data_IF_585580247723
#
_entry.id   IF_585580247723
#
_cell.length_a   1.000
_cell.length_b   1.000
_cell.length_c   1.000
_cell.angle_alpha   90.00
_cell.angle_beta   90.00
_cell.angle_gamma   90.00
#
_symmetry.space_group_name_H-M   'P 1'
#
loop_
_entity.id
_entity.type
_entity.pdbx_description
1 polymer ?
#
# COMPACT_ATOMS: atom_id res chain seq x y z
N UNK A 1 36.58 -29.09 -15.50
CA UNK A 1 35.59 -28.79 -14.35
C UNK A 1 34.48 -27.75 -14.66
N UNK A 2 33.23 -28.21 -14.70
CA UNK A 2 32.75 -26.91 -14.79
C UNK A 2 32.37 -26.30 -13.68
N UNK A 3 32.67 -24.84 -13.79
CA UNK A 3 32.34 -24.15 -12.00
C UNK A 3 31.11 -24.46 -11.09
N UNK A 4 30.78 -24.97 -10.29
CA UNK A 4 29.75 -25.22 -9.14
C UNK A 4 29.15 -23.81 -8.81
N UNK A 5 29.20 -22.92 -9.38
CA UNK A 5 29.10 -21.63 -8.84
C UNK A 5 27.47 -21.03 -8.98
N UNK A 6 26.35 -21.51 -10.23
CA UNK A 6 25.80 -20.64 -10.26
C UNK A 6 24.32 -22.43 -11.03
N UNK A 7 22.88 -22.30 -10.18
CA UNK A 7 22.08 -23.69 -10.75
C UNK A 7 22.03 -23.39 -12.23
N UNK A 8 21.62 -24.46 -12.68
CA UNK A 8 20.80 -24.05 -14.60
C UNK A 8 19.55 -23.37 -14.84
N UNK A 9 19.30 -23.57 -13.68
CA UNK A 9 17.36 -22.74 -13.43
C UNK A 9 17.76 -21.42 -13.07
N UNK A 10 19.11 -20.93 -13.02
CA UNK A 10 18.89 -19.36 -12.30
C UNK A 10 19.34 -18.38 -13.39
N UNK A 11 18.57 -17.84 -13.95
CA UNK A 11 19.06 -16.78 -14.52
C UNK A 11 19.31 -15.58 -13.88
N UNK A 12 20.77 -15.03 -14.39
CA UNK A 12 21.43 -13.94 -13.32
C UNK A 12 20.83 -12.81 -14.01
N UNK A 13 20.52 -12.43 -15.09
CA UNK A 13 20.19 -11.48 -15.62
C UNK A 13 18.89 -10.74 -14.84
N UNK A 14 17.62 -11.77 -14.83
CA UNK A 14 16.33 -11.68 -14.23
C UNK A 14 16.81 -11.90 -12.47
N UNK A 15 17.29 -12.15 -11.79
CA UNK A 15 17.55 -12.28 -10.30
C UNK A 15 18.49 -11.03 -10.17
N UNK A 16 19.43 -10.16 -10.93
CA UNK A 16 19.81 -9.06 -10.73
C UNK A 16 18.70 -7.76 -10.85
N UNK A 17 18.12 -7.92 -11.79
CA UNK A 17 16.75 -6.90 -11.87
C UNK A 17 16.16 -6.90 -10.90
N UNK A 18 15.33 -8.27 -10.50
CA UNK A 18 14.59 -8.30 -9.50
C UNK A 18 15.07 -7.47 -8.03
N UNK A 19 16.51 -7.81 -8.17
CA UNK A 19 17.42 -7.49 -6.73
C UNK A 19 17.76 -5.42 -7.15
N UNK A 20 17.77 -4.71 -7.86
CA UNK A 20 17.77 -3.83 -8.13
C UNK A 20 16.28 -3.10 -7.96
N UNK A 21 15.57 -4.10 -8.70
CA UNK A 21 13.86 -3.28 -8.48
C UNK A 21 13.03 -3.17 -6.78
N UNK A 22 13.80 -4.61 -6.43
CA UNK A 22 13.52 -4.53 -5.07
C UNK A 22 14.18 -3.69 -4.35
N UNK A 23 15.23 -3.07 -4.43
CA UNK A 23 16.14 -1.91 -3.61
C UNK A 23 15.68 -0.59 -3.79
N UNK A 24 14.78 -0.20 -4.92
CA UNK A 24 14.08 0.53 -6.03
C UNK A 24 12.72 0.89 -4.33
N UNK A 25 11.99 -0.48 -4.71
CA UNK A 25 10.60 -0.20 -3.38
C UNK A 25 11.33 0.02 -2.23
N UNK A 26 12.36 -0.41 -1.77
CA UNK A 26 12.96 -0.43 -0.66
C UNK A 26 12.89 1.29 -0.27
N UNK A 27 13.95 1.57 -1.28
CA UNK A 27 14.08 3.11 -1.35
C UNK A 27 12.86 4.42 -1.36
N UNK A 28 11.87 4.02 -1.69
CA UNK A 28 10.71 5.15 -1.74
C UNK A 28 9.59 4.51 -0.41
N UNK A 29 10.33 3.19 0.55
CA UNK A 29 9.34 3.28 1.77
C UNK A 29 10.50 4.17 3.02
N UNK A 30 11.99 3.21 3.10
CA UNK A 30 12.71 3.80 3.61
C UNK A 30 13.00 5.37 4.17
N UNK A 31 13.96 5.78 2.74
CA UNK A 31 14.24 7.30 2.24
C UNK A 31 12.79 8.17 2.30
N UNK A 32 12.37 7.88 1.24
CA UNK A 32 11.41 8.17 0.47
C UNK A 32 10.30 8.63 1.06
N UNK A 33 9.13 7.59 2.19
CA UNK A 33 7.92 7.93 2.75
C UNK A 33 8.45 8.92 4.03
N UNK A 34 9.83 8.58 5.04
CA UNK A 34 10.20 9.42 5.77
C UNK A 34 10.41 10.56 5.39
N UNK A 35 10.91 11.03 4.43
CA UNK A 35 11.02 12.48 4.26
C UNK A 35 9.63 13.02 3.50
N UNK A 36 9.18 12.08 2.49
CA UNK A 36 7.50 12.72 2.63
C UNK A 36 6.71 12.92 3.93
N UNK A 37 6.59 12.22 4.77
CA UNK A 37 5.66 12.59 5.82
C UNK A 37 6.40 13.71 6.43
N UNK A 38 7.46 13.43 6.72
CA UNK A 38 8.16 14.87 7.67
C UNK A 38 7.61 16.19 7.06
N UNK A 39 8.24 15.70 5.19
CA UNK A 39 7.97 17.57 4.56
C UNK A 39 6.36 17.53 4.57
N UNK A 40 5.04 16.75 5.14
CA UNK A 40 4.14 16.86 4.62
C UNK A 40 2.89 17.20 6.06
N UNK A 41 3.81 17.19 7.10
CA UNK A 41 3.20 17.50 8.70
C UNK A 41 3.84 19.16 8.88
N UNK A 42 3.24 20.05 9.76
CA UNK A 42 3.85 20.54 10.77
C UNK A 42 5.00 19.95 11.39
N UNK A 43 6.18 21.02 11.30
CA UNK A 43 7.32 20.85 12.07
C UNK A 43 7.66 20.05 13.26
N UNK A 44 6.74 20.27 14.62
CA UNK A 44 6.58 20.08 15.61
C UNK A 44 6.15 17.96 15.48
N UNK A 45 5.59 17.89 14.16
CA UNK A 45 5.47 16.22 14.01
C UNK A 45 6.33 15.58 13.10
N UNK A 46 7.11 16.18 12.72
CA UNK A 46 8.19 15.63 11.60
C UNK A 46 9.04 14.79 11.90
N UNK A 47 9.24 14.15 12.77
CA UNK A 47 10.07 13.16 13.75
C UNK A 47 9.69 12.24 14.02
N UNK A 48 8.53 12.41 14.32
CA UNK A 48 7.64 11.02 14.63
C UNK A 48 6.88 10.28 13.68
N UNK A 49 6.85 11.23 12.59
CA UNK A 49 6.01 11.04 11.43
C UNK A 49 7.28 10.48 10.61
N UNK A 50 8.68 10.82 10.00
CA UNK A 50 9.93 9.90 9.56
C UNK A 50 9.88 8.67 10.60
N UNK A 51 9.45 8.68 11.49
CA UNK A 51 10.01 7.37 12.60
C UNK A 51 8.54 6.52 12.04
N UNK A 52 7.57 6.88 12.00
CA UNK A 52 6.43 5.98 11.80
C UNK A 52 6.59 5.15 10.28
N UNK A 53 6.90 5.88 9.39
CA UNK A 53 7.09 4.93 8.06
C UNK A 53 8.75 4.45 8.17
N UNK A 54 9.62 4.82 8.96
CA UNK A 54 11.16 3.64 8.90
C UNK A 54 10.61 2.49 9.98
N UNK A 55 9.98 2.72 11.02
CA UNK A 55 9.49 1.50 11.71
C UNK A 55 8.42 0.86 10.80
N UNK A 56 7.66 0.91 9.98
CA UNK A 56 6.69 0.39 9.23
C UNK A 56 7.68 -1.08 8.45
N UNK A 57 8.54 -0.15 7.40
CA UNK A 57 9.51 -0.75 7.41
C UNK A 57 10.33 -2.16 8.06
N UNK A 58 11.20 -1.61 9.09
CA UNK A 58 11.83 -2.52 9.79
C UNK A 58 11.37 -3.27 10.59
N UNK A 59 9.86 -2.76 11.02
CA UNK A 59 9.15 -3.94 11.95
C UNK A 59 8.49 -4.86 11.05
N UNK A 60 7.84 -4.98 9.57
CA UNK A 60 8.02 -5.69 8.73
C UNK A 60 8.54 -6.39 8.26
N UNK A 61 9.90 -5.85 8.03
CA UNK A 61 11.06 -7.24 7.47
C UNK A 61 11.47 -8.56 8.62
N UNK A 62 11.17 -8.58 10.33
CA UNK A 62 11.02 -9.64 10.73
C UNK A 62 9.51 -10.63 10.54
N UNK A 63 9.03 -9.48 10.57
CA UNK A 63 6.95 -10.34 10.50
C UNK A 63 7.56 -11.16 8.80
N UNK A 64 7.27 -10.82 7.91
CA UNK A 64 8.01 -11.04 6.29
C UNK A 64 8.57 -12.43 6.65
N UNK A 65 10.15 -12.20 6.99
CA UNK A 65 11.09 -13.20 6.97
C UNK A 65 10.80 -14.22 7.72
N UNK A 66 10.32 -14.27 8.82
CA UNK A 66 10.28 -15.34 9.94
C UNK A 66 8.69 -16.21 9.59
N UNK A 67 7.61 -15.81 8.90
CA UNK A 67 6.52 -16.20 8.80
C UNK A 67 5.31 -15.78 7.83
N UNK A 68 5.50 -14.49 7.49
CA UNK A 68 3.95 -13.67 6.69
C UNK A 68 4.46 -14.42 5.31
N UNK A 69 5.78 -14.91 4.95
CA UNK A 69 5.97 -14.60 3.58
C UNK A 69 5.62 -16.19 3.28
N UNK A 70 5.14 -17.07 4.13
CA UNK A 70 4.90 -18.52 3.84
C UNK A 70 3.42 -19.11 4.85
N UNK A 71 2.74 -18.25 5.23
CA UNK A 71 1.10 -18.15 5.63
C UNK A 71 0.46 -18.33 4.66
N UNK A 72 0.60 -18.37 3.54
CA UNK A 72 -0.02 -19.06 2.03
C UNK A 72 0.77 -19.60 1.38
N UNK A 73 -0.34 -20.97 0.95
CA UNK A 73 0.46 -21.91 -0.45
C UNK A 73 0.60 -21.05 -1.11
N UNK A 74 1.48 -21.68 -2.24
CA UNK A 74 1.24 -20.81 -3.56
C UNK A 74 0.36 -21.77 -4.35
N UNK A 75 -0.67 -21.85 -4.57
CA UNK A 75 -1.64 -22.83 -4.63
C UNK A 75 -1.56 -23.27 -6.20
N UNK A 76 -0.89 -21.88 -7.32
CA UNK A 76 -1.10 -22.39 -8.98
C UNK A 76 0.65 -22.55 -9.55
N UNK A 77 1.14 -23.64 -9.41
CA UNK A 77 2.48 -23.84 -9.90
C UNK A 77 2.64 -22.36 -11.18
N UNK A 78 2.04 -21.95 -11.93
CA UNK A 78 1.86 -20.48 -12.82
C UNK A 78 2.76 -19.05 -12.25
N UNK A 79 2.29 -19.18 -10.93
CA UNK A 79 2.74 -17.95 -9.91
C UNK A 79 3.99 -18.58 -9.41
N UNK A 80 4.73 -19.67 -9.32
CA UNK A 80 5.99 -19.91 -8.62
C UNK A 80 7.04 -19.33 -9.04
N UNK A 81 7.75 -18.65 -8.05
CA UNK A 81 8.72 -17.51 -8.78
C UNK A 81 9.75 -18.01 -9.20
N UNK A 82 10.68 -18.07 -10.47
CA UNK A 82 11.55 -18.17 -11.20
C UNK A 82 12.81 -17.62 -10.35
N UNK A 83 12.35 -17.34 -9.02
CA UNK A 83 13.76 -16.92 -8.89
C UNK A 83 14.30 -17.55 -7.45
N UNK A 84 15.53 -17.13 -6.34
CA UNK A 84 15.81 -17.81 -5.68
C UNK A 84 14.86 -17.28 -4.34
N UNK A 85 14.63 -18.36 -3.45
CA UNK A 85 13.82 -17.84 -2.44
C UNK A 85 14.18 -16.20 -1.69
N UNK A 86 15.43 -16.12 -1.61
CA UNK A 86 15.51 -15.16 -0.30
C UNK A 86 15.62 -14.11 -1.52
N UNK A 87 15.59 -13.55 -2.57
CA UNK A 87 15.14 -12.73 -3.56
C UNK A 87 13.84 -12.42 -3.53
N UNK A 88 13.23 -13.15 -3.57
CA UNK A 88 11.56 -13.33 -3.35
C UNK A 88 11.36 -12.53 -2.27
N UNK A 89 11.49 -13.08 -1.12
CA UNK A 89 11.31 -12.58 0.56
C UNK A 89 11.82 -11.05 0.12
N UNK A 90 12.86 -10.62 0.01
CA UNK A 90 13.16 -9.48 -0.14
C UNK A 90 12.18 -8.44 -0.85
N UNK A 91 12.08 -8.63 -2.52
CA UNK A 91 11.21 -8.24 -3.19
C UNK A 91 10.01 -7.88 -2.77
N UNK A 92 9.25 -9.01 -2.22
CA UNK A 92 7.84 -8.57 -1.65
C UNK A 92 7.79 -7.99 -0.16
N UNK A 93 9.29 -8.20 0.04
CA UNK A 93 9.11 -7.46 1.82
C UNK A 93 8.80 -6.07 1.56
N UNK A 94 10.08 -5.58 0.36
CA UNK A 94 10.06 -3.84 -0.15
C UNK A 94 8.15 -3.87 -0.04
N UNK A 95 7.51 -4.30 -0.95
CA UNK A 95 6.15 -4.15 -1.04
C UNK A 95 5.20 -4.11 0.34
N UNK A 96 5.44 -4.88 1.04
CA UNK A 96 4.52 -5.18 2.63
C UNK A 96 5.36 -4.22 3.31
N UNK A 97 6.22 -3.60 3.31
CA UNK A 97 6.77 -2.64 4.13
C UNK A 97 6.07 -0.91 3.72
N UNK A 98 6.36 -1.17 2.61
CA UNK A 98 6.03 0.56 1.90
C UNK A 98 4.38 0.52 1.90
N UNK A 99 3.34 -0.73 1.83
CA UNK A 99 2.35 -0.36 2.19
C UNK A 99 2.03 -0.34 3.86
N UNK A 100 2.33 -0.98 4.56
CA UNK A 100 1.60 -0.89 5.86
C UNK A 100 2.55 0.98 6.14
N UNK A 101 3.50 1.04 5.59
CA UNK A 101 4.30 1.99 5.71
C UNK A 101 3.06 3.32 5.21
N UNK A 102 2.06 2.94 4.10
CA UNK A 102 1.17 4.04 3.65
C UNK A 102 0.43 4.20 4.47
N UNK A 103 -0.43 3.48 4.91
CA UNK A 103 -1.73 3.77 6.18
C UNK A 103 -1.20 4.48 7.22
N UNK A 104 -0.01 4.78 7.57
CA UNK A 104 0.72 6.14 8.64
C UNK A 104 0.02 7.34 7.64
N UNK A 105 0.11 7.67 6.57
CA UNK A 105 0.13 8.98 6.18
C UNK A 105 -1.79 9.59 6.56
N UNK A 106 -2.74 8.42 6.74
CA UNK A 106 -3.62 8.73 6.92
C UNK A 106 -3.98 9.34 8.74
N UNK A 107 -3.20 8.94 9.30
CA UNK A 107 -3.05 9.20 10.64
C UNK A 107 -2.20 9.64 11.47
N UNK A 108 -0.77 10.37 10.96
CA UNK A 108 0.18 11.31 10.92
C UNK A 108 -0.34 12.17 11.80
N UNK A 109 0.34 12.67 12.76
CA UNK A 109 0.06 13.54 13.95
C UNK A 109 -1.25 13.46 14.97
N UNK A 110 -0.99 12.20 15.57
CA UNK A 110 -2.05 12.12 16.29
C UNK A 110 -2.46 10.39 16.79
N UNK A 111 -1.62 9.58 16.24
CA UNK A 111 -1.88 8.35 16.63
C UNK A 111 -0.93 8.15 17.61
N UNK A 112 -1.02 7.54 18.53
CA UNK A 112 -0.20 6.96 19.42
C UNK A 112 1.10 6.01 19.02
N UNK A 113 2.07 6.63 19.18
CA UNK A 113 2.99 5.43 18.82
C UNK A 113 3.57 3.99 19.49
N UNK A 114 2.39 4.14 20.00
CA UNK A 114 2.39 2.61 20.99
C UNK A 114 1.49 1.51 19.98
N UNK A 115 0.58 2.19 20.24
CA UNK A 115 -0.71 1.67 18.95
C UNK A 115 -0.18 1.51 18.04
N UNK A 116 0.69 2.30 16.67
CA UNK A 116 1.15 2.21 15.74
C UNK A 116 2.22 1.18 15.75
N UNK A 117 3.01 1.19 16.67
CA UNK A 117 4.16 -0.08 16.69
C UNK A 117 3.57 -1.36 16.77
N UNK A 118 1.82 -1.31 17.62
CA UNK A 118 1.67 -2.38 17.87
C UNK A 118 0.53 -3.15 16.49
N UNK A 119 0.30 -2.00 15.78
CA UNK A 119 -0.46 -1.73 14.37
C UNK A 119 0.16 -2.79 13.39
N UNK A 120 1.39 -1.86 13.15
CA UNK A 120 1.95 -2.46 11.92
C UNK A 120 2.09 -3.98 11.70
N UNK A 121 3.10 -4.99 12.92
CA UNK A 121 2.70 -6.28 12.71
C UNK A 121 1.69 -6.93 12.47
N UNK A 122 0.52 -6.02 13.39
CA UNK A 122 -0.62 -6.78 13.17
C UNK A 122 -0.96 -7.19 11.53
N UNK A 123 -1.42 -5.65 11.03
CA UNK A 123 -1.75 -5.67 10.22
C UNK A 123 -1.03 -6.14 8.40
N UNK A 124 0.22 -5.75 8.81
CA UNK A 124 1.01 -6.66 7.96
C UNK A 124 0.72 -8.16 7.99
N UNK A 125 0.30 -8.64 9.01
CA UNK A 125 0.05 -10.52 9.43
C UNK A 125 -1.12 -10.86 8.86
N UNK A 126 -2.61 -10.24 9.15
CA UNK A 126 -4.02 -10.56 8.99
C UNK A 126 -4.52 -9.79 8.49
N UNK A 127 -3.65 -8.45 7.23
CA UNK A 127 -4.64 -7.86 6.55
C UNK A 127 -3.36 -7.85 4.95
N UNK A 128 -2.36 -7.50 4.97
CA UNK A 128 -1.78 -7.19 3.44
C UNK A 128 -1.48 -8.28 3.45
N UNK A 129 -0.82 -9.65 4.17
CA UNK A 129 -0.51 -11.20 3.86
C UNK A 129 -2.11 -11.63 3.22
N UNK A 130 -2.65 -11.66 4.14
CA UNK A 130 -4.00 -12.59 3.23
C UNK A 130 -4.50 -12.06 1.73
N UNK A 131 -4.20 -10.18 1.83
CA UNK A 131 -4.56 -9.64 0.73
C UNK A 131 -3.78 -9.99 -0.83
N UNK A 132 -2.26 -9.99 -0.24
CA UNK A 132 -1.31 -10.42 -1.28
C UNK A 132 -1.76 -11.73 -1.51
N UNK A 133 -1.58 -12.72 -0.94
CA UNK A 133 -2.51 -14.39 -1.34
C UNK A 133 -3.01 -14.48 -2.28
N UNK A 134 -4.37 -13.57 -1.67
CA UNK A 134 -5.56 -13.92 -2.34
C UNK A 134 -5.68 -13.45 -3.83
N UNK A 135 -4.34 -12.36 -4.05
CA UNK A 135 -3.98 -12.21 -5.37
C UNK A 135 -3.33 -12.51 -6.24
N UNK A 136 -1.98 -12.20 -5.54
CA UNK A 136 -1.01 -13.02 -6.23
C UNK A 136 -0.27 -14.59 -5.44
N UNK A 137 -0.64 -14.85 -5.13
CA UNK A 137 -0.13 -15.86 -3.97
C UNK A 137 -1.18 -17.35 -4.71
N UNK A 138 -2.04 -16.81 -6.05
CA UNK A 138 -3.20 -17.68 -7.10
C UNK A 138 -4.19 -18.39 -5.48
N UNK A 139 -4.66 -17.46 -4.64
CA UNK A 139 -5.63 -17.61 -3.81
C UNK A 139 -7.43 -17.17 -4.94
N UNK A 140 -8.44 -16.93 -3.71
CA UNK A 140 -9.46 -17.10 -4.47
C UNK A 140 -9.72 -15.86 -5.66
N UNK A 141 -9.28 -14.47 -5.46
CA UNK A 141 -9.53 -13.32 -6.04
C UNK A 141 -8.31 -13.53 -7.83
N UNK A 142 -7.76 -13.97 -7.39
CA UNK A 142 -6.30 -14.78 -8.65
C UNK A 142 -7.76 -15.68 -9.40
N UNK A 143 -7.87 -17.00 -8.76
CA UNK A 143 -8.91 -17.43 -9.57
C UNK A 143 -10.40 -17.02 -10.22
N UNK A 144 -10.39 -15.96 -9.82
CA UNK A 144 -11.78 -14.82 -10.18
C UNK A 144 -11.14 -13.81 -11.69
N UNK A 145 -9.93 -14.15 -11.76
CA UNK A 145 -9.40 -13.49 -12.87
C UNK A 145 -9.09 -11.57 -12.62
N UNK A 146 -8.65 -11.36 -11.42
CA UNK A 146 -8.48 -10.38 -10.78
C UNK A 146 -7.18 -10.06 -11.45
N UNK A 147 -7.36 -9.16 -12.25
CA UNK A 147 -5.57 -8.34 -12.75
C UNK A 147 -5.19 -7.45 -11.63
N UNK A 148 -4.00 -7.20 -11.16
CA UNK A 148 -3.05 -6.78 -10.54
C UNK A 148 -1.59 -7.02 -10.68
N UNK A 149 -1.43 -6.31 -11.82
CA UNK A 149 0.33 -6.30 -11.98
C UNK A 149 1.31 -5.84 -10.83
N UNK A 150 1.47 -4.73 -9.96
CA UNK A 150 2.30 -4.70 -9.27
C UNK A 150 1.25 -4.03 -8.14
N UNK A 151 0.30 -3.79 -7.97
CA UNK A 151 -0.52 -3.85 -6.42
C UNK A 151 -1.44 -2.25 -6.43
N UNK A 152 -2.54 -2.32 -7.58
CA UNK A 152 -3.28 -1.42 -7.57
C UNK A 152 -4.62 -2.18 -6.69
N UNK A 153 -4.49 -3.12 -6.33
CA UNK A 153 -5.28 -3.95 -5.35
C UNK A 153 -4.61 -4.23 -3.60
N UNK A 154 -3.87 -5.03 -3.96
CA UNK A 154 -2.67 -5.45 -2.54
C UNK A 154 -2.52 -4.39 -2.39
N UNK A 155 -1.95 -3.31 -2.58
CA UNK A 155 -1.46 -1.79 -2.25
C UNK A 155 -1.87 -0.50 -2.17
N UNK A 156 -2.86 -0.38 -3.29
CA UNK A 156 -3.29 1.00 -2.93
C UNK A 156 -4.89 1.07 -2.35
N UNK A 157 -6.11 0.14 -2.98
CA UNK A 157 -6.73 0.23 -2.15
C UNK A 157 -6.83 -0.22 -1.22
N UNK A 158 -6.01 -1.36 -0.38
CA UNK A 158 -5.90 -1.76 0.35
C UNK A 158 -5.12 -0.62 1.79
N UNK A 159 -4.44 0.02 1.26
CA UNK A 159 -3.99 1.39 2.49
C UNK A 159 -4.60 2.52 2.04
N UNK A 160 -5.50 2.77 1.00
CA UNK A 160 -6.46 3.86 0.71
C UNK A 160 -7.33 3.51 1.72
N UNK A 161 -8.03 2.21 2.08
CA UNK A 161 -9.30 2.03 2.82
C UNK A 161 -8.82 1.76 4.32
N UNK A 162 -7.84 1.03 4.29
CA UNK A 162 -6.85 0.98 5.54
C UNK A 162 -6.52 2.38 6.52
N UNK A 163 -5.98 3.20 5.53
CA UNK A 163 -5.77 4.72 6.43
C UNK A 163 -7.44 5.14 6.42
N UNK A 164 -8.32 5.45 5.62
CA UNK A 164 -9.21 5.43 6.44
C UNK A 164 -10.16 5.72 7.15
N UNK A 165 -10.20 3.73 6.99
CA UNK A 165 -10.63 3.09 8.18
C UNK A 165 -9.77 2.89 9.83
N UNK A 166 -8.43 3.44 9.54
CA UNK A 166 -7.57 4.05 10.54
C UNK A 166 -8.20 5.09 11.21
N UNK A 167 -8.32 6.31 10.37
CA UNK A 167 -8.26 7.76 10.67
C UNK A 167 -9.70 7.58 11.56
N UNK A 168 -10.43 7.01 11.38
CA UNK A 168 -12.52 7.15 11.77
C UNK A 168 -12.24 6.50 13.04
N UNK A 169 -11.16 5.43 13.10
CA UNK A 169 -11.66 4.95 14.89
C UNK A 169 -10.07 5.69 15.81
N UNK A 170 -9.21 6.26 14.96
CA UNK A 170 -8.19 7.06 16.20
C UNK A 170 -9.07 8.56 16.42
N UNK A 171 -9.92 8.82 15.25
CA UNK A 171 -10.73 10.74 15.47
C UNK A 171 -9.99 11.38 15.11
N UNK A 172 -10.01 12.84 14.56
CA UNK A 172 -9.64 13.98 14.09
C UNK A 172 -8.47 14.67 14.69
N UNK A 173 -7.68 14.60 14.31
CA UNK A 173 -6.78 16.13 14.23
C UNK A 173 -7.53 17.00 15.03
N UNK A 174 -6.62 17.89 15.56
CA UNK A 174 -6.79 19.48 15.86
C UNK A 174 -7.33 20.40 14.66
N UNK A 175 -8.30 20.93 14.51
CA UNK A 175 -8.69 22.00 13.59
C UNK A 175 -7.93 23.25 13.06
N UNK A 176 -6.71 23.57 13.72
CA UNK A 176 -5.81 24.11 14.00
C UNK A 176 -4.52 23.01 12.77
N UNK A 177 -4.36 22.31 12.67
CA UNK A 177 -3.82 21.38 12.07
C UNK A 177 -4.21 20.54 10.80
N UNK A 178 -5.49 20.91 10.86
CA UNK A 178 -6.33 20.07 9.65
C UNK A 178 -5.60 20.89 8.21
N UNK A 179 -5.12 21.72 8.14
CA UNK A 179 -4.94 22.63 7.01
C UNK A 179 -3.44 22.11 6.39
N UNK A 180 -3.18 20.75 5.61
CA UNK A 180 -1.93 20.58 4.83
C UNK A 180 -2.10 19.36 4.23
N UNK A 181 -2.16 19.44 2.98
CA UNK A 181 -1.94 18.44 1.84
C UNK A 181 -2.70 18.57 0.72
N UNK A 182 -1.94 19.37 0.17
CA UNK A 182 -2.12 19.62 -1.51
C UNK A 182 -1.10 18.97 -2.52
N UNK A 183 -0.95 18.40 -2.16
CA UNK A 183 0.56 17.21 -2.24
C UNK A 183 -0.21 15.92 -2.66
N UNK A 184 -0.68 16.04 -4.56
CA UNK A 184 0.27 15.45 -5.76
C UNK A 184 -0.77 14.88 -6.73
N UNK A 185 -0.83 15.51 -7.50
CA UNK A 185 -1.80 14.84 -8.93
C UNK A 185 -0.25 13.92 -9.73
N UNK A 186 0.97 13.96 -9.32
CA UNK A 186 1.60 13.09 -10.29
C UNK A 186 1.37 11.51 -9.01
N UNK A 187 1.58 11.46 -7.83
CA UNK A 187 1.14 10.52 -7.60
C UNK A 187 0.50 9.90 -7.46
N UNK A 188 -0.93 10.14 -7.95
CA UNK A 188 -2.22 9.78 -8.03
C UNK A 188 -2.05 9.17 -9.49
N UNK A 189 -1.41 9.48 -10.48
CA UNK A 189 -1.35 9.39 -11.96
C UNK A 189 0.03 7.86 -11.75
N UNK A 190 0.53 7.60 -10.56
CA UNK A 190 1.46 6.53 -10.35
C UNK A 190 0.75 5.49 -9.78
N UNK A 191 -0.09 5.52 -8.93
CA UNK A 191 -1.22 4.78 -7.95
C UNK A 191 -2.06 4.08 -9.12
N UNK A 192 -2.70 5.06 -10.36
CA UNK A 192 -3.47 4.67 -10.98
C UNK A 192 -2.74 3.67 -12.29
N UNK A 193 -1.77 3.85 -12.33
CA UNK A 193 -0.93 2.70 -13.51
C UNK A 193 -0.14 1.43 -13.00
N UNK A 194 0.01 1.46 -11.77
CA UNK A 194 -0.10 0.34 -10.91
C UNK A 194 -0.45 -1.06 -11.30
N UNK A 195 -1.57 -1.32 -11.44
CA UNK A 195 -2.33 -2.71 -11.81
C UNK A 195 -2.36 -2.66 -13.18
N UNK A 196 -2.01 -1.77 -13.90
CA UNK A 196 -1.56 -1.75 -15.52
C UNK A 196 -0.56 -1.92 -16.37
N UNK A 197 0.40 -1.60 -15.62
CA UNK A 197 1.99 -1.33 -15.84
C UNK A 197 2.56 -2.11 -16.98
N UNK A 198 2.24 -3.53 -17.09
CA UNK A 198 3.00 -4.38 -18.02
C UNK A 198 1.92 -5.33 -18.97
N UNK A 199 0.09 -4.35 -18.56
CA UNK A 199 -0.59 -4.91 -18.96
C UNK A 199 -1.49 -4.03 -20.41
N UNK A 200 -0.95 -2.85 -20.34
CA UNK A 200 -1.32 -1.84 -21.21
C UNK A 200 -0.40 -1.27 -22.26
N UNK A 201 -1.16 -0.60 -23.44
CA UNK A 201 -0.05 -0.18 -24.46
C UNK A 201 0.31 1.56 -23.76
N UNK A 202 1.08 2.10 -24.34
CA UNK A 202 1.99 3.45 -24.03
C UNK A 202 0.68 4.56 -24.17
N UNK A 203 0.40 4.63 -25.19
CA UNK A 203 -0.96 5.07 -25.49
C UNK A 203 -2.02 5.25 -24.00
N UNK A 204 -2.40 3.83 -23.79
CA UNK A 204 -3.40 4.22 -22.69
C UNK A 204 -2.95 4.33 -21.37
N UNK A 205 -1.70 4.00 -21.08
CA UNK A 205 -1.02 4.76 -20.25
C UNK A 205 -0.91 6.49 -20.09
N UNK A 206 -0.69 7.23 -21.25
CA UNK A 206 -0.98 8.09 -20.82
C UNK A 206 -2.53 9.12 -20.66
N UNK A 207 -3.68 8.44 -21.61
CA UNK A 207 -4.82 8.44 -21.02
C UNK A 207 -5.24 8.23 -19.28
N UNK A 208 -4.67 7.21 -19.15
CA UNK A 208 -4.96 6.52 -17.39
C UNK A 208 -4.14 7.59 -16.48
N UNK A 209 -3.06 8.27 -17.12
CA UNK A 209 -2.92 9.35 -16.14
C UNK A 209 -3.54 10.60 -16.46
N UNK A 210 -3.67 11.04 -17.43
CA UNK A 210 -5.11 12.12 -17.93
C UNK A 210 -6.32 12.15 -16.29
N UNK A 211 -6.85 10.90 -17.12
CA UNK A 211 -8.11 10.60 -15.72
C UNK A 211 -7.96 10.48 -14.27
N UNK A 212 -6.17 10.32 -13.84
CA UNK A 212 -5.78 10.39 -12.72
C UNK A 212 -5.74 11.67 -11.89
N UNK A 213 -5.18 12.69 -13.00
CA UNK A 213 -5.13 14.01 -12.93
C UNK A 213 -6.36 14.87 -12.52
N UNK A 214 -7.75 14.18 -12.82
CA UNK A 214 -8.87 14.90 -12.84
C UNK A 214 -9.77 14.02 -12.17
N UNK A 215 -10.24 12.79 -11.66
CA UNK A 215 -11.11 11.96 -10.72
C UNK A 215 -10.37 12.39 -9.51
N UNK A 216 -9.39 11.82 -9.26
CA UNK A 216 -8.93 11.67 -7.60
C UNK A 216 -9.15 13.41 -6.83
N UNK A 217 -8.83 14.28 -7.71
CA UNK A 217 -8.39 15.94 -7.78
C UNK A 217 -9.90 16.48 -7.56
N UNK A 218 -10.89 15.66 -8.35
CA UNK A 218 -12.48 16.06 -8.11
C UNK A 218 -12.44 15.48 -6.93
N UNK A 219 -12.44 14.48 -6.59
CA UNK A 219 -13.14 13.70 -5.52
C UNK A 219 -12.33 14.47 -4.18
N UNK A 220 -11.31 14.60 -4.12
CA UNK A 220 -10.45 15.18 -2.70
C UNK A 220 -10.88 17.18 -2.47
N UNK A 221 -11.55 17.39 -3.74
CA UNK A 221 -11.73 18.90 -3.69
C UNK A 221 -12.60 19.07 -4.01
N UNK A 222 -13.75 18.81 -4.86
CA UNK A 222 -15.18 19.41 -4.92
C UNK A 222 -16.58 17.92 -4.33
N UNK A 223 -15.99 16.55 -4.32
CA UNK A 223 -17.12 15.76 -3.86
C UNK A 223 -16.60 15.91 -2.45
N UNK A 224 -15.37 15.77 -1.73
CA UNK A 224 -15.39 15.72 -0.58
C UNK A 224 -15.97 15.76 0.52
N UNK A 225 -16.71 17.04 0.35
CA UNK A 225 -17.88 18.16 0.70
C UNK A 225 -19.42 16.95 0.98
N UNK A 226 -19.97 16.49 -0.16
CA UNK A 226 -20.78 15.68 -0.22
C UNK A 226 -20.52 14.13 0.57
N UNK A 227 -19.08 13.77 0.64
CA UNK A 227 -19.30 12.49 1.41
C UNK A 227 -19.70 12.21 2.88
N UNK A 228 -21.01 12.18 2.91
CA UNK A 228 -21.71 11.60 4.34
C UNK A 228 -21.19 10.87 5.75
N UNK A 229 -19.85 10.80 5.12
CA UNK A 229 -19.45 10.21 6.74
C UNK A 229 -17.80 11.12 6.26
N UNK A 230 -17.59 12.49 7.00
CA UNK A 230 -16.18 13.35 6.75
C UNK A 230 -15.54 12.81 7.61
N UNK A 231 -13.98 12.06 7.35
CA UNK A 231 -13.14 11.54 8.53
C UNK A 231 -11.90 12.45 7.57
N UNK A 232 -11.16 12.94 8.57
CA UNK A 232 -9.94 13.63 9.06
C UNK A 232 -8.66 12.47 8.46
N UNK A 233 -8.17 12.74 7.38
CA UNK A 233 -7.32 11.74 6.74
C UNK A 233 -6.44 12.74 6.37
N UNK A 234 -5.11 12.23 6.97
CA UNK A 234 -3.96 13.68 6.75
C UNK A 234 -3.39 13.85 5.59
N UNK A 235 -3.24 13.27 5.14
CA UNK A 235 -2.64 13.05 3.17
C UNK A 235 -3.45 12.84 2.42
N UNK A 236 -4.69 12.68 2.25
CA UNK A 236 -5.67 12.38 1.68
C UNK A 236 -5.81 10.71 1.24
N UNK A 237 -5.19 10.09 1.81
CA UNK A 237 -4.83 8.46 1.26
C UNK A 237 -5.53 7.93 0.46
N UNK A 238 -7.11 8.15 1.30
CA UNK A 238 -8.75 7.51 0.66
C UNK A 238 -9.00 7.80 -0.84
N UNK A 239 -7.98 9.19 -1.12
CA UNK A 239 -8.59 9.85 -2.63
C UNK A 239 -7.28 9.36 -3.19
N UNK A 240 -5.93 9.71 -2.50
CA UNK A 240 -4.70 9.50 -3.61
C UNK A 240 -4.50 8.22 -3.71
N UNK A 241 -4.82 7.00 -2.72
CA UNK A 241 -4.56 5.55 -3.15
C UNK A 241 -5.67 4.86 -3.60
N UNK A 242 -6.83 5.13 -2.58
CA UNK A 242 -7.93 3.89 -3.12
C UNK A 242 -8.80 4.44 -4.00
N UNK A 243 -9.16 5.91 -4.24
CA UNK A 243 -9.98 5.98 -5.63
C UNK A 243 -9.10 5.74 -6.75
N UNK A 244 -7.80 6.17 -6.87
CA UNK A 244 -7.11 5.96 -8.06
C UNK A 244 -6.55 4.58 -8.26
N UNK A 245 -6.24 3.91 -7.08
CA UNK A 245 -6.19 2.47 -7.46
C UNK A 245 -7.39 1.56 -7.58
N UNK A 246 -8.54 2.08 -7.74
CA UNK A 246 -9.78 1.92 -7.94
C UNK A 246 -9.66 2.27 -9.73
N UNK A 247 -9.56 3.25 -10.28
CA UNK A 247 -9.57 4.18 -11.39
C UNK A 247 -8.23 3.58 -12.23
N UNK A 248 -7.17 2.83 -11.40
CA UNK A 248 -6.50 2.35 -12.32
C UNK A 248 -6.64 0.69 -12.65
N UNK A 249 -7.65 0.07 -11.66
CA UNK A 249 -7.98 -1.05 -12.08
C UNK A 249 -9.13 -1.49 -12.85
N UNK A 250 -10.40 -0.58 -12.59
CA UNK A 250 -10.95 -0.45 -14.09
C UNK A 250 -10.36 0.27 -15.23
N UNK A 251 -9.37 0.87 -15.30
CA UNK A 251 -9.29 1.02 -17.15
C UNK A 251 -7.87 -0.12 -16.91
N UNK A 252 -7.35 -0.32 -16.12
CA UNK A 252 -6.50 -2.17 -16.45
C UNK A 252 -7.58 -3.08 -17.31
N UNK A 253 -9.01 -3.30 -17.15
CA UNK A 253 -9.99 -3.61 -17.30
C UNK A 253 -10.02 -3.48 -18.88
N UNK A 254 -10.06 -2.04 -19.22
CA UNK A 254 -10.57 -1.32 -20.19
C UNK A 254 -9.40 -1.87 -21.63
N UNK A 255 -8.20 -1.24 -20.95
CA UNK A 255 -7.33 -1.25 -21.87
C UNK A 255 -6.05 -2.44 -21.95
N UNK A 256 -6.68 -3.43 -20.91
CA UNK A 256 -5.68 -5.17 -21.44
C UNK A 256 -5.37 -5.31 -22.17
N UNK A 257 -4.30 -5.45 -22.84
CA UNK A 257 -3.89 -5.85 -24.64
C UNK A 257 -3.94 -7.20 -24.38
N UNK A 258 -4.49 -8.47 -24.87
CA UNK A 258 -4.36 -9.72 -25.15
C UNK A 258 -2.69 -10.21 -24.77
N UNK A 259 -2.10 -9.70 -25.71
CA UNK A 259 -0.67 -9.98 -25.75
C UNK A 259 0.31 -10.06 -24.73
N UNK A 260 -0.17 -8.78 -24.07
CA UNK A 260 0.58 -8.24 -22.78
C UNK A 260 0.27 -9.15 -21.71
N UNK A 261 -1.51 -9.43 -21.27
CA UNK A 261 -1.62 -9.87 -20.68
C UNK A 261 -1.62 -11.64 -20.71
N UNK A 262 -0.57 -12.31 -21.99
CA UNK A 262 -0.60 -13.65 -22.22
C UNK A 262 0.88 -14.06 -21.73
N UNK A 263 1.63 -12.55 -21.69
CA UNK A 263 3.30 -12.46 -21.30
C UNK A 263 3.63 -12.27 -19.65
N UNK A 264 2.42 -11.48 -19.65
CA UNK A 264 2.94 -11.40 -17.88
C UNK A 264 2.02 -11.95 -16.81
N UNK A 265 0.88 -12.32 -17.25
CA UNK A 265 -0.54 -12.91 -16.17
C UNK A 265 -0.59 -14.32 -16.59
N UNK A 266 -0.99 -15.25 -15.61
CA UNK A 266 -1.00 -16.90 -15.21
C UNK A 266 -2.03 -17.23 -16.42
N UNK A 267 -3.26 -16.42 -16.60
CA UNK A 267 -4.36 -16.56 -17.03
C UNK A 267 -4.36 -16.23 -18.33
N UNK A 268 -4.33 -17.12 -18.70
CA UNK A 268 -4.20 -16.91 -20.45
C UNK A 268 -5.69 -16.50 -21.04
N UNK A 269 -5.53 -15.25 -22.23
CA UNK A 269 -6.70 -14.63 -22.92
C UNK A 269 -7.78 -13.64 -22.35
N UNK A 270 -7.35 -13.37 -20.72
CA UNK A 270 -7.76 -12.69 -19.57
C UNK A 270 -8.05 -11.17 -20.28
N UNK A 271 -9.16 -10.81 -20.63
CA UNK A 271 -10.05 -9.65 -21.09
C UNK A 271 -10.52 -8.58 -19.76
N UNK A 272 -10.66 -7.30 -19.64
CA UNK A 272 -10.92 -6.77 -18.85
C UNK A 272 -12.01 -5.95 -17.87
N UNK A 273 -13.12 -6.31 -19.12
CA UNK A 273 -14.08 -5.68 -18.01
C UNK A 273 -15.03 -6.43 -17.10
N UNK A 274 -15.14 -7.64 -17.61
CA UNK A 274 -15.75 -8.36 -16.92
C UNK A 274 -15.34 -9.12 -15.72
N UNK A 275 -14.55 -8.75 -14.91
CA UNK A 275 -13.65 -9.09 -13.48
C UNK A 275 -13.52 -7.70 -12.43
N UNK A 276 -14.18 -6.75 -12.85
CA UNK A 276 -13.81 -5.53 -11.94
C UNK A 276 -14.65 -4.91 -10.62
N UNK A 277 -15.66 -5.56 -10.93
CA UNK A 277 -16.83 -4.90 -10.47
C UNK A 277 -16.90 -5.58 -8.51
N UNK A 278 -16.99 -6.86 -8.47
CA UNK A 278 -17.04 -7.48 -7.44
C UNK A 278 -15.86 -7.06 -6.07
N UNK A 279 -14.99 -7.54 -7.24
CA UNK A 279 -13.39 -8.14 -6.25
C UNK A 279 -12.85 -6.76 -5.68
N UNK A 280 -13.59 -5.15 -5.70
CA UNK A 280 -13.05 -3.94 -4.90
C UNK A 280 -13.89 -4.03 -3.86
N UNK A 281 -15.53 -4.38 -4.00
CA UNK A 281 -16.12 -4.43 -2.63
C UNK A 281 -15.67 -5.66 -1.80
N UNK A 282 -15.00 -6.62 -2.15
CA UNK A 282 -14.76 -7.33 -1.03
C UNK A 282 -12.92 -7.47 -0.53
N UNK A 283 -12.11 -7.28 -1.52
CA UNK A 283 -11.01 -5.84 -0.56
C UNK A 283 -11.67 -4.47 0.19
N UNK A 284 -12.53 -3.83 -0.42
CA UNK A 284 -12.49 -3.30 0.89
C UNK A 284 -13.49 -3.42 1.88
N UNK A 285 -14.34 -3.97 1.68
CA UNK A 285 -15.23 -5.35 2.70
C UNK A 285 -13.83 -6.03 4.02
N UNK A 286 -13.07 -6.40 3.19
CA UNK A 286 -11.81 -6.69 4.14
C UNK A 286 -10.70 -5.97 4.99
N UNK A 287 -10.44 -5.10 4.17
CA UNK A 287 -9.73 -4.33 4.63
C UNK A 287 -10.47 -3.33 5.61
N UNK A 288 -11.07 -2.76 5.50
CA UNK A 288 -12.85 -2.49 6.56
C UNK A 288 -12.62 -3.09 7.99
N UNK A 289 -12.90 -4.50 7.77
CA UNK A 289 -12.84 -5.22 8.58
C UNK A 289 -11.69 -5.81 9.76
N UNK A 290 -10.62 -6.09 8.61
CA UNK A 290 -9.27 -6.53 9.31
C UNK A 290 -9.21 -5.10 10.37
N UNK A 291 -9.12 -4.24 9.78
CA UNK A 291 -8.08 -2.95 10.21
C UNK A 291 -8.89 -2.16 11.44
N UNK A 292 -10.58 -2.66 11.45
CA UNK A 292 -11.11 -2.14 12.56
C UNK A 292 -10.35 -3.10 13.29
N UNK A 293 -11.05 -4.60 13.16
CA UNK A 293 -11.05 -5.56 14.17
C UNK A 293 -9.37 -5.91 14.86
N UNK A 294 -8.37 -4.75 13.98
CA UNK A 294 -6.73 -4.73 14.54
C UNK A 294 -6.96 -3.78 15.64
N UNK A 295 -7.49 -2.93 15.23
CA UNK A 295 -7.62 -1.32 15.52
C UNK A 295 -8.58 -1.53 17.18
N UNK A 296 -9.70 -2.46 17.10
CA UNK A 296 -10.14 -2.53 18.16
C UNK A 296 -9.67 -3.49 19.38
N UNK A 297 -8.78 -4.60 19.05
CA UNK A 297 -7.92 -5.00 19.72
C UNK A 297 -7.01 -4.26 20.35
N UNK A 298 -5.58 -3.61 19.88
CA UNK A 298 -4.91 -2.55 20.26
C UNK A 298 -5.71 -1.59 20.90
N UNK A 299 -6.73 -0.89 21.10
CA UNK A 299 -7.42 -0.12 21.91
C UNK A 299 -7.68 -0.61 23.12
N UNK A 300 -8.09 -2.44 23.24
CA UNK A 300 -7.96 -3.23 24.43
C UNK A 300 -6.84 -2.78 25.27
N UNK A 301 -5.47 -3.14 25.18
CA UNK A 301 -3.93 -2.49 25.84
C UNK A 301 -3.35 -1.05 25.37
N UNK A 302 -3.70 -0.47 24.33
CA UNK A 302 -3.39 0.77 24.47
C UNK A 302 -4.24 2.25 23.57
N UNK A 303 -4.22 3.58 24.15
CA UNK A 303 -5.15 4.46 23.51
C UNK A 303 -4.57 4.41 21.95
N UNK A 304 -5.93 4.98 21.03
CA UNK A 304 -5.18 4.71 19.27
C UNK A 304 -4.99 6.08 19.49
N UNK A 305 -5.55 7.03 20.01
CA UNK A 305 -5.00 8.72 20.26
C UNK A 305 -4.18 8.68 20.78
N UNK A 306 -3.30 9.69 20.84
CA UNK A 306 -2.45 10.83 21.84
C UNK A 306 -3.05 11.13 22.49
N UNK A 307 -3.00 11.83 23.75
CA UNK A 307 -3.11 13.19 24.90
C UNK A 307 -3.23 14.24 24.30
N UNK A 308 -4.18 15.13 24.54
CA UNK A 308 -4.45 16.82 24.22
C UNK A 308 -2.63 17.43 24.77
N UNK A 309 -2.46 16.83 25.75
CA UNK A 309 -0.97 17.16 26.01
C UNK A 309 -0.05 16.71 24.97
N UNK A 310 0.10 15.45 24.88
CA UNK A 310 1.26 15.44 23.75
C UNK A 310 0.78 15.65 22.65
N UNK A 311 -0.72 16.05 22.14
CA UNK A 311 -0.99 16.88 20.82
C UNK A 311 -0.17 18.48 20.51
N UNK A 312 -0.37 18.84 21.74
CA UNK A 312 0.16 19.90 21.89
C UNK A 312 1.85 20.09 21.63
N UNK A 313 2.23 18.82 22.60
CA UNK A 313 4.16 19.32 22.78
C UNK A 313 4.15 18.52 21.60
N UNK A 314 3.82 17.74 21.01
CA UNK A 314 4.04 17.07 19.51
C UNK A 314 5.36 15.83 19.52
N UNK A 315 6.52 16.43 18.66
CA UNK A 315 7.97 15.32 18.89
C UNK A 315 8.15 15.14 20.08
N UNK A 316 8.23 16.53 20.70
CA UNK A 316 8.87 16.95 22.26
C UNK A 316 8.33 15.96 23.50
N UNK A 317 7.35 15.53 23.12
CA UNK A 317 6.71 14.35 24.34
C UNK A 317 6.85 13.21 23.49
N UNK A 318 7.13 12.73 22.28
CA UNK A 318 7.49 11.51 22.26
C UNK A 318 9.02 11.08 22.20
N UNK A 319 10.11 11.90 21.51
CA UNK A 319 11.26 11.68 21.70
C UNK A 319 11.93 12.90 22.26
N UNK A 320 11.79 13.96 23.10
CA UNK A 320 12.11 14.35 23.80
C UNK A 320 13.11 15.84 23.32
N UNK A 321 12.95 15.90 22.04
CA UNK A 321 13.48 16.71 21.22
C UNK A 321 12.47 17.14 19.40
N UNK A 322 12.87 18.39 19.04
CA UNK A 322 12.31 18.86 17.55
C UNK A 322 12.79 18.94 16.94
N UNK A 323 12.37 18.78 15.58
CA UNK A 323 13.38 18.72 14.27
C UNK A 323 13.79 20.33 13.97
#
# INVERSE_FOLDING_TARGET
MASAAVPEWLNKGDNAWQMLSATLVALQGFPGLALFYAGAVPRKWALTSAFMALYAMAATMPCWALWAHNMGEVETAAVAPLYPSASMVFFQWAFAGVTVGLVAGAVLGRMSVKAWMAFVPLWTTLSYTMGAYSIWGGGFLFHWGVMDYSGGYVVHLAVGVSGYTAAYWVGPRRKEEEGGGNLVGMMTGLVCITPAAGLVQGWAALLMGVASGTLPCYTMNAAADAMSFKVDDTLGILHTHAVSGVLGGVLTGVFAHPTLCDMFLPVTGSRGLIYGGVQVLKQVAWNVAATSIILLLVRAFVPLRMTEDELLAGDIAVHGEQA
#
